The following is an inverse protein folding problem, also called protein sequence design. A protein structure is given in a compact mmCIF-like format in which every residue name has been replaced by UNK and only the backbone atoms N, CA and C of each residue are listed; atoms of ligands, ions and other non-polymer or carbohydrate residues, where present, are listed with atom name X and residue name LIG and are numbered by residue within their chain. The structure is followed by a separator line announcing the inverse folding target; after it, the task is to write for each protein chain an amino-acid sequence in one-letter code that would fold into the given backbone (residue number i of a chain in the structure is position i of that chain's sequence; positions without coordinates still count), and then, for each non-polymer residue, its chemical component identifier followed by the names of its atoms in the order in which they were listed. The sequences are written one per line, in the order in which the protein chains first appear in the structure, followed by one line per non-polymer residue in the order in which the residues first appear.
data_IF_180525019675
#
_entry.id   IF_180525019675
#
_cell.length_a   1.000
_cell.length_b   1.000
_cell.length_c   1.000
_cell.angle_alpha   90.00
_cell.angle_beta   90.00
_cell.angle_gamma   90.00
#
_symmetry.space_group_name_H-M   'P 1'
#
loop_
_entity.id
_entity.type
_entity.pdbx_description
1 polymer ?
#
# COMPACT_ATOMS: atom_id res chain seq x y z
N UNK A 1 -18.28 -1.09 10.91
CA UNK A 1 -16.55 -1.65 11.03
C UNK A 1 -16.03 -2.40 9.43
N UNK A 2 -14.80 -2.59 9.58
CA UNK A 2 -14.48 -3.19 7.98
C UNK A 2 -14.42 -4.43 8.06
N UNK A 3 -15.23 -5.17 6.81
CA UNK A 3 -15.35 -6.35 7.09
C UNK A 3 -14.20 -7.65 7.35
N UNK A 4 -12.87 -7.25 6.36
CA UNK A 4 -11.47 -7.65 6.79
C UNK A 4 -11.15 -7.67 8.02
N UNK A 5 -11.59 -6.91 8.75
CA UNK A 5 -11.11 -6.61 10.29
C UNK A 5 -11.99 -7.86 11.04
N UNK A 6 -13.11 -8.28 10.55
CA UNK A 6 -14.13 -8.98 11.57
C UNK A 6 -13.47 -10.21 10.96
N UNK A 7 -13.18 -10.82 9.21
CA UNK A 7 -12.67 -11.90 8.96
C UNK A 7 -11.73 -12.19 9.66
N UNK A 8 -10.15 -11.05 10.00
CA UNK A 8 -9.24 -11.20 10.48
C UNK A 8 -9.11 -11.73 12.19
N UNK A 9 -10.41 -11.41 12.93
CA UNK A 9 -10.72 -11.57 14.29
C UNK A 9 -11.16 -13.37 14.12
N UNK A 10 -12.44 -13.42 13.11
CA UNK A 10 -13.21 -14.52 12.85
C UNK A 10 -12.21 -15.85 12.59
N UNK A 11 -11.96 -15.53 11.52
CA UNK A 11 -10.55 -16.82 10.56
C UNK A 11 -9.29 -16.85 10.59
N UNK A 12 -8.83 -15.56 10.54
CA UNK A 12 -7.23 -15.62 10.13
C UNK A 12 -6.60 -15.56 11.63
N UNK A 13 -6.53 -15.17 12.50
CA UNK A 13 -6.11 -15.37 13.72
C UNK A 13 -6.43 -16.68 14.28
N UNK A 14 -7.20 -17.05 14.38
CA UNK A 14 -7.51 -18.99 15.06
C UNK A 14 -5.94 -19.94 13.86
N UNK A 15 -6.51 -19.23 12.77
CA UNK A 15 -5.52 -20.13 11.46
C UNK A 15 -4.31 -20.30 11.70
N UNK A 16 -3.82 -18.92 11.56
CA UNK A 16 -2.11 -18.61 11.73
C UNK A 16 -1.86 -19.59 13.32
N UNK A 17 -2.39 -19.24 14.18
CA UNK A 17 -2.27 -19.49 15.71
C UNK A 17 -2.22 -20.87 15.76
N UNK A 18 -3.26 -21.86 14.85
CA UNK A 18 -2.73 -23.46 14.45
C UNK A 18 -1.44 -23.79 13.51
N UNK A 19 -1.67 -22.77 12.68
CA UNK A 19 -0.22 -23.35 11.78
C UNK A 19 1.04 -23.20 12.31
N UNK A 20 1.01 -21.75 12.90
CA UNK A 20 2.17 -21.83 13.50
C UNK A 20 2.83 -21.98 15.03
N UNK A 21 1.36 -22.49 15.32
CA UNK A 21 1.72 -23.37 17.41
C UNK A 21 1.75 -22.25 18.05
N UNK A 22 1.75 -20.74 17.98
CA UNK A 22 2.05 -19.43 18.90
C UNK A 22 1.08 -20.30 20.01
N UNK A 23 2.25 -19.62 20.94
CA UNK A 23 1.90 -19.89 22.79
C UNK A 23 0.86 -18.84 23.19
N UNK A 24 1.25 -17.51 22.29
CA UNK A 24 -0.10 -16.62 23.07
C UNK A 24 -0.62 -15.99 21.63
N UNK A 25 -2.14 -15.70 22.19
CA UNK A 25 -2.73 -14.78 21.27
C UNK A 25 -1.96 -13.29 21.06
N UNK A 26 -1.40 -12.94 21.43
CA UNK A 26 -0.56 -11.80 21.62
C UNK A 26 0.70 -11.56 20.03
N UNK A 27 1.00 -13.30 20.02
CA UNK A 27 2.25 -13.19 18.71
C UNK A 27 1.53 -13.37 17.31
N UNK A 28 0.51 -13.62 17.34
CA UNK A 28 0.32 -13.62 16.06
C UNK A 28 0.02 -12.47 15.04
N UNK A 29 0.43 -12.71 14.05
CA UNK A 29 0.90 -11.42 13.19
C UNK A 29 -0.22 -10.73 12.58
N UNK A 30 -0.41 -9.24 12.74
CA UNK A 30 -1.28 -8.54 11.99
C UNK A 30 -0.73 -7.59 10.98
N UNK A 31 -1.39 -6.59 10.40
CA UNK A 31 -1.46 -4.91 10.08
C UNK A 31 -1.13 -4.65 10.60
N UNK A 32 0.02 -3.92 10.71
CA UNK A 32 0.43 -2.16 11.64
C UNK A 32 -0.25 -1.38 10.72
N UNK A 33 0.09 -1.07 10.03
CA UNK A 33 -0.05 -0.12 8.70
C UNK A 33 -0.21 -0.44 7.16
N UNK A 34 -0.38 0.63 6.15
CA UNK A 34 -0.29 0.60 4.85
C UNK A 34 0.46 1.97 4.73
N UNK A 35 1.41 1.95 4.01
CA UNK A 35 2.20 3.32 3.39
C UNK A 35 2.00 2.95 2.04
N UNK A 36 0.90 4.31 1.57
CA UNK A 36 1.14 4.61 0.33
C UNK A 36 1.57 5.93 -0.13
N UNK A 37 2.80 5.75 -0.97
CA UNK A 37 4.11 6.45 -1.84
C UNK A 37 3.74 6.74 -3.51
N UNK A 38 3.62 7.74 -3.54
CA UNK A 38 3.98 8.33 -5.10
C UNK A 38 4.86 9.32 -5.09
N UNK A 39 6.23 8.73 -5.77
CA UNK A 39 7.32 9.96 -6.23
C UNK A 39 6.70 10.56 -7.09
N UNK A 40 7.06 11.46 -7.19
CA UNK A 40 6.27 12.36 -8.36
C UNK A 40 8.36 13.59 -8.81
N UNK A 41 8.54 13.48 -9.52
CA UNK A 41 10.33 13.74 -10.36
C UNK A 41 9.82 15.10 -10.99
N UNK A 42 8.50 15.14 -11.64
CA UNK A 42 8.23 16.23 -12.26
C UNK A 42 8.04 17.73 -11.17
N UNK A 43 7.63 17.24 -9.95
CA UNK A 43 7.31 18.25 -9.13
C UNK A 43 8.27 19.25 -8.90
N UNK A 44 9.58 19.20 -9.33
CA UNK A 44 10.70 20.08 -9.43
C UNK A 44 10.54 21.65 -9.96
N UNK A 45 10.21 21.24 -11.06
CA UNK A 45 9.47 21.80 -12.21
C UNK A 45 8.11 22.85 -12.50
N UNK A 46 7.29 21.68 -12.01
CA UNK A 46 5.83 21.96 -11.91
C UNK A 46 5.22 21.40 -10.69
N UNK A 47 5.05 22.60 -9.59
CA UNK A 47 4.29 22.58 -7.94
C UNK A 47 3.10 22.02 -7.99
N UNK A 48 2.26 22.06 -9.25
CA UNK A 48 1.06 21.57 -9.72
C UNK A 48 0.58 20.57 -9.84
N UNK A 49 1.60 19.70 -10.24
CA UNK A 49 1.45 17.94 -10.85
C UNK A 49 1.89 17.09 -9.37
N UNK A 50 2.26 18.36 -8.48
CA UNK A 50 2.45 17.25 -6.72
C UNK A 50 1.07 17.64 -6.58
N UNK A 51 0.42 19.22 -6.65
CA UNK A 51 -1.17 19.18 -6.01
C UNK A 51 -2.04 18.27 -6.59
N UNK A 52 -1.87 17.89 -7.67
CA UNK A 52 -2.68 16.77 -8.31
C UNK A 52 -2.49 15.51 -8.03
N UNK A 53 -1.56 14.81 -7.37
CA UNK A 53 -1.04 13.59 -7.17
C UNK A 53 -1.33 13.51 -5.65
N UNK A 54 -1.71 14.43 -4.53
CA UNK A 54 -1.71 14.72 -3.68
C UNK A 54 -3.40 14.74 -3.11
N UNK A 55 -4.21 15.46 -4.23
CA UNK A 55 -5.49 14.95 -4.66
C UNK A 55 -6.30 12.96 -4.98
N UNK A 56 -5.12 13.01 -5.81
CA UNK A 56 -5.41 11.96 -5.99
C UNK A 56 -5.64 10.49 -4.86
N UNK A 57 -4.09 10.79 -4.21
CA UNK A 57 -3.66 10.18 -3.33
C UNK A 57 -4.43 10.21 -2.37
N UNK A 58 -5.32 11.46 -1.72
CA UNK A 58 -6.30 11.17 -0.63
C UNK A 58 -7.91 10.97 -1.17
N UNK A 59 -7.95 11.11 -2.51
CA UNK A 59 -9.24 10.12 -2.63
C UNK A 59 -9.13 8.74 -2.52
N UNK A 60 -8.39 8.10 -3.21
CA UNK A 60 -7.68 6.51 -3.30
C UNK A 60 -7.45 6.38 -1.88
N UNK A 61 -7.12 7.23 -0.69
CA UNK A 61 -6.88 6.44 0.66
C UNK A 61 -7.89 7.40 1.57
N UNK A 62 -8.66 7.76 1.06
CA UNK A 62 -9.82 8.67 1.86
C UNK A 62 -9.21 9.72 3.15
N UNK A 63 -7.93 9.70 3.24
CA UNK A 63 -7.28 10.29 4.17
C UNK A 63 -6.03 11.47 3.29
N UNK A 64 -6.48 12.89 3.95
CA UNK A 64 -5.47 13.81 3.32
C UNK A 64 -3.80 13.48 2.95
N UNK A 65 -3.14 13.11 1.62
CA UNK A 65 -1.80 12.50 1.43
C UNK A 65 -1.09 14.02 2.10
N UNK A 66 0.27 13.93 2.28
CA UNK A 66 1.35 14.70 3.66
C UNK A 66 2.18 14.42 1.83
N UNK A 67 2.62 16.11 1.65
CA UNK A 67 4.25 15.66 0.46
C UNK A 67 5.23 15.32 1.34
N UNK A 68 6.19 14.61 0.58
CA UNK A 68 7.87 14.17 0.88
C UNK A 68 8.56 15.00 0.37
N UNK A 69 9.90 15.49 1.15
CA UNK A 69 10.75 16.28 0.93
C UNK A 69 12.07 15.56 0.73
N UNK A 70 12.75 16.15 -0.05
CA UNK A 70 14.35 15.81 -0.31
C UNK A 70 15.13 15.70 0.89
N UNK A 71 15.58 15.38 1.43
CA UNK A 71 16.47 14.77 2.69
C UNK A 71 17.92 15.31 2.26
N UNK A 72 18.51 15.43 1.68
CA UNK A 72 19.55 15.91 0.83
C UNK A 72 19.50 16.13 -0.58
N UNK A 73 20.47 17.33 -0.68
CA UNK A 73 20.82 17.98 -2.52
C UNK A 73 21.12 17.17 -3.47
N UNK A 74 21.31 16.89 -4.58
CA UNK A 74 21.87 15.86 -5.36
C UNK A 74 21.91 16.58 -6.56
N UNK A 75 22.81 17.18 -6.83
CA UNK A 75 23.31 18.09 -8.42
C UNK A 75 22.90 17.22 -9.62
N UNK A 76 23.26 16.12 -9.62
CA UNK A 76 22.68 15.82 -10.96
C UNK A 76 21.04 15.15 -11.41
N UNK A 77 20.29 15.12 -10.04
CA UNK A 77 18.91 15.33 -10.37
C UNK A 77 18.12 16.62 -9.94
N UNK A 78 19.15 17.81 -9.93
CA UNK A 78 18.40 19.09 -9.73
C UNK A 78 17.81 19.03 -8.58
N UNK A 79 18.07 18.54 -7.23
CA UNK A 79 17.47 18.51 -6.33
C UNK A 79 18.17 19.20 -4.99
N UNK A 80 17.22 20.37 -4.05
CA UNK A 80 17.63 20.81 -3.41
C UNK A 80 17.12 20.24 -1.75
N UNK A 81 17.89 20.13 -0.91
CA UNK A 81 16.96 19.60 0.42
C UNK A 81 16.07 20.58 0.66
N UNK A 82 14.83 19.91 1.21
CA UNK A 82 13.36 20.88 1.34
C UNK A 82 12.54 20.94 0.37
N UNK A 83 13.38 20.68 -0.77
CA UNK A 83 11.84 20.51 -2.05
C UNK A 83 11.36 19.61 -2.00
N UNK A 84 9.80 19.33 -2.25
CA UNK A 84 8.87 18.49 -2.76
C UNK A 84 9.21 17.67 -3.75
N UNK A 85 9.24 16.55 -3.31
CA UNK A 85 9.70 15.25 -4.59
C UNK A 85 8.68 14.01 -4.29
N UNK A 86 7.39 13.99 -3.63
CA UNK A 86 6.20 13.18 -3.59
C UNK A 86 5.14 13.19 -2.82
N UNK A 87 4.51 12.34 -2.37
CA UNK A 87 3.31 12.48 -1.80
C UNK A 87 3.00 11.25 -0.79
N UNK A 88 2.76 10.66 0.28
CA UNK A 88 2.69 9.85 0.78
C UNK A 88 0.98 9.87 1.64
N UNK A 89 0.97 8.48 1.97
CA UNK A 89 0.06 8.60 2.75
C UNK A 89 0.20 7.21 3.93
N UNK A 90 0.12 7.16 5.65
CA UNK A 90 -0.06 5.95 5.84
C UNK A 90 -1.69 6.03 6.78
N UNK A 91 -2.24 4.45 6.59
CA UNK A 91 -3.17 4.54 6.87
C UNK A 91 -3.10 3.12 7.84
N UNK A 92 -3.85 3.78 8.81
CA UNK A 92 -4.30 2.50 10.12
C UNK A 92 -5.57 1.88 10.36
N UNK A 93 -6.11 1.21 11.59
CA UNK A 93 -7.08 1.05 12.06
C UNK A 93 -8.40 0.35 10.66
N UNK A 94 -9.45 1.03 11.17
CA UNK A 94 -10.49 0.66 10.05
C UNK A 94 -10.19 0.84 8.57
N UNK A 95 -9.66 2.31 8.57
CA UNK A 95 -9.24 2.53 6.95
C UNK A 95 -8.41 2.01 6.09
N UNK A 96 -7.57 1.65 7.08
CA UNK A 96 -6.44 0.27 6.42
C UNK A 96 -6.89 -0.78 6.04
N UNK A 97 -7.95 -1.61 6.68
CA UNK A 97 -8.69 -2.52 6.05
C UNK A 97 -9.79 -2.54 5.45
N UNK A 98 -10.32 -1.18 5.24
CA UNK A 98 -10.80 -0.37 3.85
C UNK A 98 -10.36 -1.04 2.74
N UNK A 99 -9.51 -0.29 2.70
CA UNK A 99 -8.56 0.11 1.77
C UNK A 99 -8.18 -0.89 1.58
N UNK A 100 -7.38 -1.91 2.22
CA UNK A 100 -7.11 -3.28 1.71
C UNK A 100 -7.78 -3.90 0.35
N UNK A 101 -9.42 -4.21 1.33
CA UNK A 101 -10.42 -4.82 1.13
C UNK A 101 -11.05 -4.15 -0.58
N UNK A 102 -10.68 -3.04 -0.60
CA UNK A 102 -10.86 -2.23 -2.49
C UNK A 102 -9.83 -2.63 -2.51
N UNK A 103 -8.53 -2.55 -2.27
CA UNK A 103 -7.59 -2.85 -3.08
C UNK A 103 -7.83 -4.37 -3.81
N UNK A 104 -7.84 -5.45 -2.89
CA UNK A 104 -7.42 -6.69 -3.36
C UNK A 104 -8.97 -7.05 -4.10
N UNK A 105 -9.88 -6.54 -4.00
CA UNK A 105 -11.32 -7.08 -4.61
C UNK A 105 -11.85 -6.20 -5.83
N UNK A 106 -11.09 -5.16 -6.14
CA UNK A 106 -11.74 -4.18 -6.95
C UNK A 106 -10.79 -3.96 -7.63
N UNK A 107 -9.48 -3.16 -6.99
CA UNK A 107 -8.77 -2.14 -8.21
C UNK A 107 -8.14 -3.39 -8.57
N UNK A 108 -7.02 -4.47 -7.84
CA UNK A 108 -6.19 -4.91 -8.72
C UNK A 108 -6.59 -6.42 -9.66
N UNK A 109 -8.03 -6.57 -9.64
CA UNK A 109 -8.52 -7.38 -11.18
C UNK A 109 -8.54 -6.55 -12.19
N UNK A 110 -8.45 -5.43 -11.66
CA UNK A 110 -8.72 -4.29 -13.28
C UNK A 110 -7.48 -3.54 -13.57
N UNK A 111 -6.44 -4.26 -13.02
CA UNK A 111 -4.84 -4.07 -14.12
C UNK A 111 -5.48 -4.84 -14.97
N UNK A 112 -4.32 -4.56 -16.29
CA UNK A 112 -4.00 -5.12 -16.91
C UNK A 112 -3.30 -6.20 -17.01
N UNK A 113 -3.57 -7.30 -17.79
CA UNK A 113 -3.15 -8.57 -17.74
C UNK A 113 -2.71 -8.97 -16.00
N UNK A 114 -3.43 -8.97 -15.22
CA UNK A 114 -3.49 -9.07 -13.66
C UNK A 114 -3.22 -10.85 -14.03
N UNK A 115 -1.91 -11.35 -13.23
CA UNK A 115 -1.43 -12.68 -13.18
C UNK A 115 -1.28 -13.16 -11.48
N UNK A 116 -1.56 -12.31 -10.74
CA UNK A 116 -1.28 -11.95 -9.60
C UNK A 116 -0.30 -11.09 -8.97
N UNK A 117 0.13 -10.90 -7.27
CA UNK A 117 0.62 -10.51 -7.02
C UNK A 117 2.35 -10.92 -6.87
N UNK A 118 3.32 -10.58 -6.73
CA UNK A 118 4.73 -10.97 -6.66
C UNK A 118 4.53 -11.99 -5.14
N UNK A 119 4.80 -13.65 -5.01
CA UNK A 119 4.79 -14.10 -3.84
C UNK A 119 6.39 -13.70 -2.89
N UNK A 120 7.20 -13.03 -3.81
CA UNK A 120 8.44 -12.72 -3.16
C UNK A 120 8.72 -11.63 -3.17
N UNK A 121 8.18 -10.59 -2.57
CA UNK A 121 8.47 -9.14 -2.65
C UNK A 121 7.95 -8.40 -1.06
N UNK A 122 8.69 -9.07 -0.10
CA UNK A 122 8.77 -9.30 1.18
C UNK A 122 10.29 -9.24 0.97
N UNK A 123 10.61 -8.33 1.95
CA UNK A 123 11.75 -6.96 3.23
C UNK A 123 12.78 -8.33 3.93
N UNK A 124 12.50 -9.87 4.37
CA UNK A 124 13.07 -10.23 5.31
C UNK A 124 12.74 -10.47 6.65
N UNK A 125 11.51 -9.63 6.66
CA UNK A 125 10.92 -8.71 8.14
C UNK A 125 9.64 -9.02 8.10
N UNK A 126 8.78 -9.61 6.86
CA UNK A 126 7.27 -9.81 7.21
C UNK A 126 6.88 -8.67 6.70
N UNK A 127 7.44 -7.45 6.10
CA UNK A 127 6.56 -6.48 5.64
C UNK A 127 6.53 -6.75 3.77
N UNK A 128 5.41 -6.26 2.97
CA UNK A 128 5.25 -6.07 1.74
C UNK A 128 5.39 -5.43 1.06
N UNK A 129 5.81 -4.94 -0.20
CA UNK A 129 6.06 -4.13 -1.24
C UNK A 129 5.36 -4.76 -2.58
N UNK A 130 4.28 -3.81 -2.53
CA UNK A 130 3.66 -3.54 -4.15
C UNK A 130 3.58 -2.28 -5.03
N UNK A 131 4.42 -2.90 -5.87
CA UNK A 131 4.50 -1.41 -6.85
C UNK A 131 2.87 -1.77 -8.29
N UNK A 132 2.32 -0.19 -7.88
CA UNK A 132 1.39 -0.47 -9.20
C UNK A 132 2.01 0.80 -10.14
N UNK A 133 1.35 0.33 -11.62
CA UNK A 133 1.98 1.55 -12.73
C UNK A 133 1.45 2.65 -12.75
N UNK A 134 -0.20 2.48 -12.61
CA UNK A 134 -1.22 2.97 -12.89
C UNK A 134 -2.48 3.30 -11.59
N UNK A 135 -2.80 4.71 -11.29
CA UNK A 135 -3.74 4.78 -10.63
C UNK A 135 -5.01 4.88 -11.11
N UNK A 136 -5.07 4.38 -12.20
CA UNK A 136 -6.56 4.62 -13.14
C UNK A 136 -6.99 3.12 -12.82
N UNK A 137 -6.76 2.37 -12.22
CA UNK A 137 -6.99 1.43 -11.31
C UNK A 137 -8.03 1.15 -10.47
N UNK A 138 -8.00 2.51 -9.45
CA UNK A 138 -8.80 2.74 -8.85
C UNK A 138 -9.94 3.19 -9.27
N UNK A 139 -11.64 3.12 -8.92
CA UNK A 139 -12.50 3.23 -9.26
C UNK A 139 -12.67 4.29 -8.71
N UNK A 140 -12.28 4.97 -7.94
CA UNK A 140 -12.48 6.27 -7.27
C UNK A 140 -12.06 7.57 -8.58
N UNK A 141 -11.17 7.36 -9.02
CA UNK A 141 -10.24 8.10 -9.94
C UNK A 141 -10.98 8.35 -11.22
N UNK A 142 -11.48 9.12 -11.48
CA UNK A 142 -11.82 9.73 -12.83
C UNK A 142 -10.78 10.02 -13.60
N UNK A 143 -10.79 9.26 -15.34
CA UNK A 143 -9.87 9.80 -16.17
C UNK A 143 -9.20 11.31 -16.95
N UNK A 144 -10.77 11.71 -16.81
CA UNK A 144 -10.48 12.99 -17.37
C UNK A 144 -10.07 14.17 -16.46
N UNK A 145 -10.42 13.79 -15.10
CA UNK A 145 -9.61 14.48 -14.50
C UNK A 145 -7.68 14.50 -13.65
N UNK A 146 -7.61 13.28 -14.64
CA UNK A 146 -5.93 12.49 -14.49
C UNK A 146 -5.02 13.62 -15.34
N UNK A 147 -4.24 14.11 -14.59
CA UNK A 147 -3.36 15.18 -15.50
C UNK A 147 -2.19 14.38 -15.98
N UNK A 148 -1.85 13.17 -15.16
CA UNK A 148 -0.42 12.41 -15.87
C UNK A 148 -0.81 10.99 -15.44
N UNK A 149 -0.48 9.90 -16.02
CA UNK A 149 -0.88 8.28 -15.65
C UNK A 149 0.58 8.41 -14.44
N UNK A 150 0.23 7.80 -13.26
CA UNK A 150 1.78 7.97 -12.40
C UNK A 150 1.85 6.33 -11.67
N UNK A 151 2.58 5.75 -11.37
CA UNK A 151 2.32 4.63 -10.64
C UNK A 151 2.46 5.04 -9.50
N UNK A 152 2.54 4.30 -8.01
CA UNK A 152 2.19 4.15 -6.65
C UNK A 152 2.86 3.14 -5.75
N UNK A 153 3.84 2.62 -4.85
CA UNK A 153 4.06 1.73 -4.34
C UNK A 153 3.26 1.92 -3.02
N UNK A 154 2.98 0.47 -2.59
CA UNK A 154 2.33 0.19 -1.35
C UNK A 154 2.86 -0.61 -0.58
N UNK A 155 3.27 -0.17 0.46
CA UNK A 155 4.03 -0.81 1.26
C UNK A 155 3.21 -1.38 2.84
N UNK A 156 2.84 -2.73 2.62
CA UNK A 156 1.97 -3.76 3.83
C UNK A 156 3.66 -3.45 4.91
N UNK A 157 2.69 -3.26 5.97
CA UNK A 157 3.87 -3.17 7.12
C UNK A 157 3.03 -3.54 8.51
N UNK A 158 3.65 -5.19 8.82
CA UNK A 158 3.16 -6.20 9.82
C UNK A 158 3.97 -6.14 10.86
N UNK A 159 3.73 -7.14 12.12
CA UNK A 159 4.01 -7.54 13.18
C UNK A 159 4.35 -8.72 13.17
N UNK A 160 4.47 -9.41 11.73
CA UNK A 160 5.30 -10.71 11.72
C UNK A 160 6.67 -10.67 11.55
N UNK A 161 7.63 -11.81 12.44
CA UNK A 161 8.87 -11.81 12.51
C UNK A 161 9.34 -12.28 11.39
N UNK A 162 8.87 -13.53 10.46
CA UNK A 162 9.43 -13.73 9.67
C UNK A 162 8.31 -13.50 8.22
N UNK A 163 9.06 -13.13 6.96
CA UNK A 163 8.24 -13.25 5.23
C UNK A 163 7.20 -14.83 5.40
N UNK A 164 7.35 -15.61 5.43
CA UNK A 164 6.32 -16.85 5.81
C UNK A 164 5.27 -16.48 6.44
N UNK A 165 5.45 -16.36 7.12
CA UNK A 165 4.42 -15.95 8.46
C UNK A 165 3.50 -14.53 7.98
N UNK A 166 4.06 -12.94 7.41
CA UNK A 166 3.78 -12.38 6.64
C UNK A 166 2.69 -12.99 5.57
N UNK A 167 3.28 -13.67 4.77
CA UNK A 167 3.15 -13.90 3.37
C UNK A 167 1.48 -15.18 3.61
N UNK A 168 1.15 -16.21 4.75
CA UNK A 168 0.27 -17.12 5.00
C UNK A 168 -1.05 -15.56 5.46
N UNK A 169 -0.61 -14.58 6.55
CA UNK A 169 -1.49 -13.75 6.93
C UNK A 169 -1.95 -12.86 5.48
N UNK A 170 -1.26 -12.58 4.62
CA UNK A 170 -1.80 -11.87 3.88
C UNK A 170 -2.40 -12.63 2.24
N UNK A 171 -2.35 -13.96 2.35
CA UNK A 171 -2.99 -15.26 1.53
C UNK A 171 -4.44 -15.08 2.20
N UNK A 172 -4.85 -15.60 3.74
CA UNK A 172 -5.82 -15.63 4.55
C UNK A 172 -6.63 -13.96 4.55
N UNK A 173 -6.21 -13.62 4.29
CA UNK A 173 -6.61 -12.18 4.21
C UNK A 173 -7.16 -11.76 2.82
N UNK A 174 -7.04 -12.62 1.77
CA UNK A 174 -7.47 -12.49 0.24
C UNK A 174 -6.33 -11.64 -0.74
N UNK A 175 -5.12 -11.70 -0.04
CA UNK A 175 -4.21 -11.33 -1.52
C UNK A 175 -4.10 -11.96 -2.57
N UNK A 176 -4.18 -11.84 -3.53
CA UNK A 176 -3.99 -12.76 -4.93
C UNK A 176 -2.93 -12.71 -5.44
N UNK A 177 -2.12 -13.76 -4.52
CA UNK A 177 -0.39 -13.69 -5.27
C UNK A 177 -0.90 -14.89 -6.52
N UNK A 178 0.50 -14.57 -7.22
CA UNK A 178 0.59 -15.19 -8.08
C UNK A 178 1.09 -16.74 -8.27
N UNK A 179 1.13 -17.64 -8.75
CA UNK A 179 1.02 -19.45 -8.12
C UNK A 179 2.10 -19.23 -9.04
#
# INVERSE_FOLDING_TARGET
MARLRETYKAEVAPALMKKFEYKSPMQIPKIDKIVINCGVGDAKDNSKALDSVINDLTIIAGQKAVPTYAKKSVANFKLRQGMKIGAKVTLRGERMYEFMDRLFNFSLPRVRDFKGINPNAFDGRGNYALGLKEQLIFPEIEYDKVDKIRGMDICFVTTANTDEEARELLKLMGAPFAN
#
